data_IF_090196003371
#
_entry.id   IF_090196003371
#
_cell.length_a   1.000
_cell.length_b   1.000
_cell.length_c   1.000
_cell.angle_alpha   90.00
_cell.angle_beta   90.00
_cell.angle_gamma   90.00
#
_symmetry.space_group_name_H-M   'P 1'
#
loop_
_entity.id
_entity.type
_entity.pdbx_description
1 polymer ?
#
# COMPACT_ATOMS: atom_id res chain seq x y z
N UNK A 1 -44.37 24.17 45.36
CA UNK A 1 -43.16 23.34 44.88
C UNK A 1 -43.11 23.28 43.26
N UNK A 2 -43.71 24.31 42.74
CA UNK A 2 -42.51 24.79 41.92
C UNK A 2 -42.37 24.12 40.50
N UNK A 3 -42.88 24.68 39.27
CA UNK A 3 -42.67 25.80 38.45
C UNK A 3 -41.23 25.12 37.56
N UNK A 4 -41.76 24.30 36.32
CA UNK A 4 -42.40 24.94 35.04
C UNK A 4 -41.09 25.27 34.15
N UNK A 5 -40.97 25.11 32.59
CA UNK A 5 -40.54 25.73 31.41
C UNK A 5 -39.74 25.17 30.47
N UNK A 6 -40.18 24.65 29.64
CA UNK A 6 -39.47 24.43 27.97
C UNK A 6 -38.05 25.67 27.80
N UNK A 7 -37.28 25.57 26.49
CA UNK A 7 -37.52 26.01 25.68
C UNK A 7 -37.59 25.29 24.32
N UNK A 8 -37.86 25.98 23.45
CA UNK A 8 -38.07 25.91 22.11
C UNK A 8 -36.97 26.35 21.01
N UNK A 9 -36.66 25.99 19.95
CA UNK A 9 -36.03 26.59 18.50
C UNK A 9 -34.78 26.67 18.56
N UNK A 10 -34.02 25.83 17.11
CA UNK A 10 -34.28 25.97 16.06
C UNK A 10 -33.56 25.19 14.93
N UNK A 11 -34.18 25.34 13.83
CA UNK A 11 -33.94 25.09 12.56
C UNK A 11 -32.70 25.81 11.89
N UNK A 12 -32.05 26.21 11.37
CA UNK A 12 -31.44 26.04 10.07
C UNK A 12 -30.00 25.79 9.42
N UNK A 13 -30.15 24.96 8.56
CA UNK A 13 -29.09 25.07 7.43
C UNK A 13 -27.74 25.65 7.61
N UNK A 14 -26.92 24.76 6.57
CA UNK A 14 -25.79 24.86 5.87
C UNK A 14 -24.73 26.22 6.11
N UNK A 15 -23.27 26.23 5.67
CA UNK A 15 -22.38 26.69 5.25
C UNK A 15 -21.55 25.57 4.68
N UNK A 16 -21.38 25.51 3.09
CA UNK A 16 -20.16 25.20 2.58
C UNK A 16 -19.54 26.60 2.40
N UNK A 17 -18.03 26.75 2.56
CA UNK A 17 -17.53 28.21 2.06
C UNK A 17 -16.62 28.12 1.19
N UNK A 18 -16.69 27.87 -0.02
CA UNK A 18 -16.15 28.36 -1.28
C UNK A 18 -15.21 29.56 -0.76
N UNK A 19 -14.12 30.26 -1.29
CA UNK A 19 -13.60 31.26 -1.92
C UNK A 19 -13.38 31.52 -3.06
N UNK A 20 -14.67 31.99 -3.64
CA UNK A 20 -14.52 33.05 -5.07
C UNK A 20 -14.24 34.37 -4.87
N UNK A 21 -12.97 34.38 -5.71
CA UNK A 21 -12.37 35.26 -6.62
C UNK A 21 -12.43 36.53 -6.56
N UNK A 22 -11.31 37.73 -6.40
CA UNK A 22 -11.74 38.29 -7.37
C UNK A 22 -10.61 39.05 -8.06
N UNK A 23 -10.55 38.85 -9.07
CA UNK A 23 -9.27 39.71 -10.05
C UNK A 23 -9.49 41.20 -10.21
N UNK A 24 -8.76 42.13 -10.47
CA UNK A 24 -8.33 42.88 -11.91
C UNK A 24 -7.47 43.96 -11.38
N UNK A 25 -5.92 43.68 -12.49
CA UNK A 25 -5.28 44.09 -13.43
C UNK A 25 -5.42 46.10 -12.99
N UNK A 26 -3.59 46.21 -13.08
CA UNK A 26 -2.80 46.73 -14.37
C UNK A 26 -1.35 46.68 -14.31
N UNK A 27 -1.18 47.28 -15.80
CA UNK A 27 0.09 46.99 -16.33
C UNK A 27 0.59 48.72 -16.54
N UNK A 28 1.84 48.78 -16.63
CA UNK A 28 2.71 50.17 -17.18
C UNK A 28 4.03 49.53 -16.51
N UNK A 29 5.09 49.07 -18.02
CA UNK A 29 6.21 49.20 -18.18
C UNK A 29 6.89 50.48 -18.33
N UNK A 30 8.66 50.48 -17.79
CA UNK A 30 9.06 51.79 -17.13
C UNK A 30 10.55 51.42 -16.56
N UNK A 31 11.88 51.88 -18.15
CA UNK A 31 12.60 51.47 -17.39
C UNK A 31 13.88 52.49 -16.76
N UNK A 32 14.80 52.09 -16.18
CA UNK A 32 16.00 53.14 -16.18
C UNK A 32 16.71 53.26 -14.80
N UNK A 33 18.03 52.45 -14.51
CA UNK A 33 19.57 52.94 -14.08
C UNK A 33 19.67 53.39 -12.69
N UNK A 34 20.75 52.92 -11.83
CA UNK A 34 21.56 53.08 -11.43
C UNK A 34 21.61 53.44 -9.48
N UNK A 35 22.07 53.61 -8.80
CA UNK A 35 23.89 53.09 -8.73
C UNK A 35 23.78 52.64 -7.30
N UNK A 36 25.37 52.33 -6.84
CA UNK A 36 25.81 51.55 -5.85
C UNK A 36 25.81 52.71 -4.51
N UNK A 37 25.69 51.70 -3.15
CA UNK A 37 26.89 51.96 -2.09
C UNK A 37 26.55 50.76 -1.02
N UNK A 38 27.15 49.81 -0.81
CA UNK A 38 27.33 49.47 0.45
C UNK A 38 27.98 49.90 1.20
N UNK A 39 28.54 50.52 2.48
CA UNK A 39 28.67 48.80 3.39
C UNK A 39 27.69 48.85 4.77
N UNK A 40 27.55 48.35 5.82
CA UNK A 40 27.99 48.38 7.30
C UNK A 40 27.50 47.17 8.01
N UNK A 41 28.16 46.41 8.56
CA UNK A 41 27.78 45.30 9.07
C UNK A 41 27.15 45.17 10.09
N UNK A 42 26.18 43.86 10.50
CA UNK A 42 25.53 43.42 11.84
C UNK A 42 25.04 42.57 11.82
N UNK A 43 26.25 41.41 12.33
CA UNK A 43 26.07 39.82 12.22
C UNK A 43 25.01 39.51 13.56
N UNK A 44 24.57 38.58 12.60
CA UNK A 44 23.17 37.30 12.72
C UNK A 44 23.60 35.99 12.45
N UNK A 45 24.72 35.41 12.84
CA UNK A 45 24.78 34.26 12.84
C UNK A 45 23.74 33.23 12.94
N UNK A 46 22.66 33.18 12.72
CA UNK A 46 21.63 32.02 12.61
C UNK A 46 22.04 31.38 11.01
N UNK A 47 23.60 30.53 11.13
CA UNK A 47 23.65 29.60 10.97
C UNK A 47 22.76 28.31 11.15
N UNK A 48 21.38 28.32 10.31
CA UNK A 48 20.33 26.79 9.89
C UNK A 48 21.68 25.87 9.33
N UNK A 49 22.37 25.67 10.42
CA UNK A 49 23.32 24.25 9.66
C UNK A 49 22.20 23.16 9.61
N UNK A 50 21.36 23.53 8.18
CA UNK A 50 21.21 21.90 7.54
C UNK A 50 22.02 21.04 7.60
N UNK A 51 22.45 19.82 8.25
CA UNK A 51 23.19 18.94 8.26
C UNK A 51 22.82 18.23 7.39
N UNK A 52 23.82 18.55 6.21
CA UNK A 52 23.74 17.89 4.74
C UNK A 52 24.64 16.62 4.79
N UNK A 53 23.45 15.45 5.49
CA UNK A 53 24.41 13.44 5.93
C UNK A 53 25.17 13.82 4.53
N UNK A 54 26.21 13.75 5.12
CA UNK A 54 27.47 13.06 3.69
C UNK A 54 27.21 11.48 3.92
N UNK A 55 26.74 10.90 2.72
CA UNK A 55 26.86 9.66 2.13
C UNK A 55 28.41 9.47 2.34
N UNK A 56 28.71 8.27 3.05
CA UNK A 56 29.72 7.63 2.59
C UNK A 56 30.47 6.84 1.51
N UNK A 57 31.53 7.47 0.75
CA UNK A 57 31.45 7.10 -0.24
C UNK A 57 31.82 5.78 -0.66
N UNK A 58 31.41 4.54 -0.08
CA UNK A 58 31.20 3.37 0.26
C UNK A 58 30.39 2.73 0.44
N UNK A 59 29.33 3.35 0.65
CA UNK A 59 27.98 3.18 1.56
C UNK A 59 26.78 2.19 0.59
N UNK A 60 26.68 1.19 1.10
CA UNK A 60 26.52 0.55 0.28
C UNK A 60 24.58 1.04 0.67
N UNK A 61 23.89 1.37 -0.02
CA UNK A 61 21.98 1.63 0.07
C UNK A 61 21.42 0.17 -0.21
N UNK A 62 20.44 -0.23 0.86
CA UNK A 62 19.60 -1.04 0.91
C UNK A 62 18.89 -1.34 0.10
N UNK A 63 17.93 -0.21 -0.51
CA UNK A 63 17.27 -0.40 -1.81
C UNK A 63 17.81 -0.96 -3.44
N UNK A 64 19.00 -0.28 -2.80
CA UNK A 64 19.78 -0.15 -4.77
C UNK A 64 20.19 -2.02 -4.48
N UNK A 65 20.97 -2.54 -3.57
CA UNK A 65 21.60 -3.67 -2.97
C UNK A 65 20.57 -4.67 -3.29
N UNK A 66 19.22 -4.79 -2.85
CA UNK A 66 18.31 -5.47 -3.24
C UNK A 66 17.28 -5.54 -4.61
N UNK A 67 17.82 -4.49 -5.56
CA UNK A 67 17.56 -4.76 -6.85
C UNK A 67 18.97 -5.19 -7.94
N UNK A 68 20.13 -5.19 -7.12
CA UNK A 68 21.42 -4.86 -7.92
C UNK A 68 21.17 -6.68 -8.45
N UNK A 69 21.62 -6.96 -9.81
CA UNK A 69 21.29 -8.42 -10.30
C UNK A 69 22.96 -8.75 -10.41
N UNK A 70 24.10 -8.10 -10.18
CA UNK A 70 25.55 -8.06 -9.76
C UNK A 70 25.86 -8.81 -8.64
N UNK A 71 24.58 -8.90 -7.39
CA UNK A 71 24.84 -9.45 -6.24
C UNK A 71 23.79 -10.80 -6.00
N UNK A 72 25.11 -11.65 -5.91
CA UNK A 72 24.94 -13.03 -5.21
C UNK A 72 23.63 -13.08 -4.55
N UNK A 73 22.43 -12.89 -4.47
CA UNK A 73 21.38 -13.15 -3.59
C UNK A 73 20.67 -14.57 -3.74
N UNK A 74 20.76 -15.28 -3.11
CA UNK A 74 20.04 -16.18 -2.11
C UNK A 74 18.83 -16.53 -1.71
N UNK A 75 17.44 -17.18 -1.94
CA UNK A 75 16.50 -17.20 -0.91
C UNK A 75 16.82 -18.31 -0.14
N UNK A 76 16.40 -17.77 1.04
CA UNK A 76 17.34 -18.62 2.75
C UNK A 76 15.88 -19.74 2.95
N UNK A 77 14.76 -18.86 3.12
CA UNK A 77 13.29 -19.59 3.45
C UNK A 77 12.15 -18.50 2.93
N UNK A 78 11.20 -19.43 2.33
CA UNK A 78 10.05 -18.70 2.08
C UNK A 78 9.38 -19.58 2.58
N UNK A 79 7.95 -19.18 3.12
CA UNK A 79 7.48 -19.53 4.28
C UNK A 79 5.74 -18.94 3.62
N UNK A 80 4.53 -19.67 4.00
CA UNK A 80 2.97 -19.22 4.08
C UNK A 80 2.78 -18.85 5.54
N UNK A 81 2.20 -17.79 5.49
CA UNK A 81 2.27 -17.25 6.75
C UNK A 81 0.02 -17.23 7.22
N UNK A 82 0.07 -17.25 6.25
CA UNK A 82 -1.85 -17.38 6.04
C UNK A 82 -2.20 -17.84 4.57
N UNK A 83 -3.18 -18.49 4.86
CA UNK A 83 -3.88 -18.98 3.27
C UNK A 83 -5.28 -19.28 3.65
N UNK A 84 -6.01 -18.25 2.84
CA UNK A 84 -7.55 -19.10 2.71
C UNK A 84 -7.82 -18.46 1.30
N UNK A 85 -8.56 -19.68 1.30
CA UNK A 85 -8.90 -20.00 -0.33
C UNK A 85 -10.96 -20.34 0.05
N UNK A 86 -11.45 -19.55 -0.24
CA UNK A 86 -13.02 -20.41 -0.05
C UNK A 86 -14.03 -19.57 -0.83
N UNK A 87 -14.93 -20.34 -1.15
CA UNK A 87 -16.16 -19.31 -1.59
C UNK A 87 -17.43 -18.93 -0.87
N UNK A 88 -17.44 -19.51 0.64
CA UNK A 88 -18.19 -19.52 1.54
C UNK A 88 -18.49 -18.24 2.65
N UNK A 89 -17.62 -17.17 1.78
CA UNK A 89 -17.90 -15.84 2.59
C UNK A 89 -18.78 -15.03 1.67
N UNK A 90 -19.85 -14.84 2.81
CA UNK A 90 -21.04 -13.89 2.55
C UNK A 90 -20.48 -12.69 1.60
N UNK A 91 -21.22 -12.31 0.63
CA UNK A 91 -21.24 -10.95 0.04
C UNK A 91 -22.33 -10.23 0.05
N UNK A 92 -22.15 -8.90 0.00
CA UNK A 92 -23.66 -8.30 -0.25
C UNK A 92 -24.68 -8.79 -1.29
N UNK A 93 -25.65 -9.02 -1.06
CA UNK A 93 -26.88 -9.22 -2.45
C UNK A 93 -26.68 -8.38 -3.32
N UNK A 94 -26.25 -7.29 -3.61
CA UNK A 94 -25.82 -6.64 -4.62
C UNK A 94 -25.08 -7.54 -6.04
N UNK A 95 -23.77 -8.10 -4.88
CA UNK A 95 -22.79 -8.74 -5.67
C UNK A 95 -23.38 -9.92 -6.45
N UNK A 96 -24.11 -10.36 -5.84
CA UNK A 96 -24.67 -11.98 -6.25
C UNK A 96 -25.89 -11.32 -7.30
N UNK A 97 -26.68 -10.29 -7.58
CA UNK A 97 -27.63 -9.91 -8.29
C UNK A 97 -26.83 -9.30 -9.67
N UNK A 98 -25.65 -8.69 -9.54
CA UNK A 98 -24.90 -8.34 -10.76
C UNK A 98 -24.26 -9.43 -11.27
N UNK A 99 -24.08 -10.56 -10.78
CA UNK A 99 -23.28 -11.52 -11.16
C UNK A 99 -24.27 -12.21 -12.42
N UNK A 100 -25.75 -11.93 -12.01
CA UNK A 100 -26.79 -12.32 -13.14
C UNK A 100 -26.69 -12.36 -14.73
N UNK A 101 -27.24 -13.13 -15.47
CA UNK A 101 -27.11 -12.21 -16.89
C UNK A 101 -28.16 -11.87 -16.92
N UNK A 102 -28.29 -10.87 -18.24
CA UNK A 102 -29.34 -9.80 -18.57
C UNK A 102 -31.04 -10.62 -18.74
N UNK A 103 -30.90 -11.39 -19.19
CA UNK A 103 -32.19 -12.18 -18.88
C UNK A 103 -32.44 -12.70 -17.75
N UNK A 104 -32.24 -13.22 -17.00
CA UNK A 104 -32.47 -13.37 -15.25
C UNK A 104 -32.90 -12.04 -14.79
N UNK A 105 -31.92 -10.78 -14.61
CA UNK A 105 -31.94 -9.77 -14.27
C UNK A 105 -33.38 -9.08 -14.86
N UNK A 106 -33.79 -8.89 -16.36
CA UNK A 106 -34.96 -8.32 -16.93
C UNK A 106 -35.95 -9.27 -16.32
N UNK A 107 -36.21 -10.59 -16.12
CA UNK A 107 -36.92 -11.79 -15.48
C UNK A 107 -37.83 -11.34 -14.33
N UNK A 108 -36.66 -10.45 -13.36
CA UNK A 108 -36.69 -10.70 -11.95
C UNK A 108 -36.15 -9.08 -11.31
N UNK A 109 -36.83 -8.15 -11.72
CA UNK A 109 -36.13 -6.56 -11.71
C UNK A 109 -36.11 -6.60 -10.46
N UNK A 110 -35.12 -5.69 -9.96
CA UNK A 110 -34.90 -5.13 -8.60
C UNK A 110 -36.21 -4.34 -7.89
N UNK A 111 -37.01 -4.87 -7.27
CA UNK A 111 -37.98 -4.54 -6.19
C UNK A 111 -37.55 -3.28 -5.51
N UNK A 112 -38.18 -2.75 -4.64
CA UNK A 112 -38.28 -2.15 -3.60
C UNK A 112 -37.73 -3.20 -2.13
N UNK A 113 -38.38 -4.13 -1.88
CA UNK A 113 -38.11 -5.44 -1.33
C UNK A 113 -36.41 -5.59 -1.40
N UNK A 114 -36.22 -6.13 -2.39
CA UNK A 114 -34.72 -6.55 -2.93
C UNK A 114 -33.65 -5.19 -2.73
N UNK A 115 -33.63 -4.29 -3.29
CA UNK A 115 -33.24 -2.67 -2.99
C UNK A 115 -32.69 -2.89 -1.42
N UNK A 116 -33.58 -2.53 -0.60
CA UNK A 116 -33.61 -2.82 0.61
C UNK A 116 -32.41 -4.17 1.64
N UNK A 117 -31.89 -5.06 0.79
CA UNK A 117 -31.27 -5.88 1.06
C UNK A 117 -29.59 -5.52 0.21
N UNK A 118 -29.85 -4.91 -0.49
CA UNK A 118 -28.61 -4.40 -1.06
C UNK A 118 -26.94 -4.64 -0.65
N UNK A 119 -27.12 -4.06 0.81
CA UNK A 119 -26.06 -4.16 1.62
C UNK A 119 -25.61 -5.15 2.41
N UNK A 120 -27.12 -6.10 2.17
CA UNK A 120 -26.95 -7.21 2.98
C UNK A 120 -25.71 -8.32 2.91
N UNK A 121 -25.20 -8.74 3.67
CA UNK A 121 -24.11 -10.14 3.84
C UNK A 121 -25.07 -10.93 3.42
N UNK A 122 -24.64 -12.27 2.49
CA UNK A 122 -25.35 -13.56 2.66
C UNK A 122 -24.94 -14.46 1.34
N UNK A 123 -25.33 -15.52 1.50
CA UNK A 123 -24.70 -16.69 0.35
C UNK A 123 -25.38 -16.23 -0.56
N UNK A 124 -24.87 -17.31 -1.68
CA UNK A 124 -25.39 -17.07 -3.26
C UNK A 124 -26.99 -18.01 -2.80
N UNK A 125 -26.98 -19.04 -2.11
CA UNK A 125 -28.08 -19.64 -1.97
C UNK A 125 -29.30 -19.09 -1.29
N UNK A 126 -28.86 -17.62 -0.45
CA UNK A 126 -29.94 -17.20 0.75
C UNK A 126 -30.19 -15.82 -0.42
N UNK A 127 -29.49 -15.59 -1.36
CA UNK A 127 -29.76 -15.02 -2.49
C UNK A 127 -30.37 -15.16 -3.69
N UNK A 128 -30.46 -16.66 -4.09
CA UNK A 128 -31.49 -16.94 -4.93
C UNK A 128 -32.59 -17.02 -4.51
N UNK A 129 -32.47 -17.37 -3.48
CA UNK A 129 -33.81 -17.80 -2.37
C UNK A 129 -34.33 -16.13 -2.23
N UNK A 130 -34.14 -15.44 -2.17
CA UNK A 130 -34.10 -14.02 -1.81
C UNK A 130 -35.01 -13.58 -3.43
N UNK A 131 -34.33 -13.99 -4.34
CA UNK A 131 -34.53 -13.62 -5.86
C UNK A 131 -35.79 -14.43 -6.48
N UNK A 132 -36.17 -15.54 -6.38
CA UNK A 132 -36.85 -16.68 -6.50
C UNK A 132 -36.19 -17.56 -7.43
N UNK A 133 -34.94 -17.41 -7.71
CA UNK A 133 -34.37 -18.24 -8.93
C UNK A 133 -33.74 -19.68 -8.45
N UNK A 134 -32.86 -20.01 -9.39
CA UNK A 134 -32.41 -21.62 -9.03
C UNK A 134 -30.67 -20.92 -8.87
N UNK A 135 -30.17 -21.09 -7.38
CA UNK A 135 -28.87 -21.04 -7.08
C UNK A 135 -27.76 -21.57 -8.08
N UNK A 136 -27.93 -22.65 -8.84
CA UNK A 136 -26.87 -22.62 -9.92
C UNK A 136 -26.54 -21.33 -10.82
N UNK A 137 -27.87 -20.65 -11.17
CA UNK A 137 -27.51 -19.59 -11.47
C UNK A 137 -26.92 -18.28 -11.31
N UNK A 138 -26.35 -18.72 -10.02
CA UNK A 138 -25.58 -17.24 -9.05
C UNK A 138 -24.29 -17.69 -9.24
N UNK A 139 -23.40 -16.92 -9.85
CA UNK A 139 -21.71 -18.11 -9.66
C UNK A 139 -21.15 -17.27 -8.12
N UNK A 140 -20.50 -17.77 -7.11
CA UNK A 140 -19.95 -17.64 -6.04
C UNK A 140 -18.46 -17.74 -7.08
N UNK A 141 -17.78 -16.02 -6.44
CA UNK A 141 -16.74 -16.55 -6.56
C UNK A 141 -15.45 -16.93 -5.32
N UNK A 142 -14.13 -17.16 -6.00
CA UNK A 142 -13.08 -17.21 -4.55
C UNK A 142 -13.11 -16.34 -4.28
N UNK A 143 -12.87 -16.56 -2.70
CA UNK A 143 -11.80 -15.45 -1.80
C UNK A 143 -10.77 -15.92 -1.74
N UNK A 144 -9.50 -15.14 -2.03
CA UNK A 144 -8.08 -15.74 -1.78
C UNK A 144 -7.22 -14.91 -0.95
N UNK A 145 -7.22 -15.15 0.06
CA UNK A 145 -5.31 -14.22 0.67
C UNK A 145 -4.53 -15.27 1.03
N UNK A 146 -3.50 -14.81 0.53
CA UNK A 146 -2.33 -15.40 0.96
C UNK A 146 -1.23 -14.19 0.91
N UNK A 147 -0.72 -14.80 2.23
CA UNK A 147 0.48 -14.05 2.69
C UNK A 147 1.50 -14.91 2.98
N UNK A 148 2.99 -14.52 2.61
CA UNK A 148 4.10 -14.88 3.31
C UNK A 148 5.23 -14.26 3.21
N UNK A 149 6.07 -14.76 3.90
CA UNK A 149 7.62 -14.11 4.38
C UNK A 149 8.81 -15.05 3.55
N UNK A 150 9.79 -14.31 2.85
CA UNK A 150 10.61 -14.28 2.45
C UNK A 150 11.67 -13.84 3.31
N UNK A 151 13.44 -14.70 3.07
CA UNK A 151 14.58 -14.27 3.66
C UNK A 151 15.59 -14.41 2.74
N UNK A 152 15.86 -13.35 2.04
CA UNK A 152 16.69 -13.23 1.37
C UNK A 152 18.25 -13.23 1.75
N UNK A 153 19.53 -13.71 1.46
CA UNK A 153 20.87 -13.96 1.78
C UNK A 153 21.89 -13.21 0.74
N UNK A 154 22.77 -12.48 1.18
CA UNK A 154 24.16 -12.66 0.15
C UNK A 154 25.07 -12.07 1.25
N UNK A 155 25.93 -13.79 1.27
CA UNK A 155 26.78 -14.02 1.42
C UNK A 155 27.91 -13.37 1.55
N UNK A 156 28.68 -12.21 0.62
CA UNK A 156 29.16 -11.24 0.11
C UNK A 156 29.38 -10.26 1.13
N UNK A 157 27.90 -9.81 0.98
CA UNK A 157 27.49 -8.66 1.80
C UNK A 157 27.62 -8.63 3.60
N UNK A 158 27.25 -10.00 3.41
CA UNK A 158 26.84 -10.56 5.25
C UNK A 158 25.35 -10.21 5.41
N UNK A 159 24.54 -10.06 4.29
CA UNK A 159 23.61 -9.41 4.49
C UNK A 159 22.17 -9.99 4.26
N UNK A 160 20.97 -10.53 5.44
CA UNK A 160 20.08 -11.10 5.51
C UNK A 160 18.82 -10.04 5.14
N UNK A 161 17.79 -9.87 4.69
CA UNK A 161 16.78 -9.27 4.35
C UNK A 161 16.03 -10.31 4.57
N UNK A 162 14.12 -9.86 5.39
CA UNK A 162 13.41 -10.76 5.60
C UNK A 162 12.42 -9.42 4.54
N UNK A 163 11.22 -10.19 3.84
CA UNK A 163 10.43 -9.28 3.49
C UNK A 163 9.51 -10.22 3.32
N UNK A 164 7.83 -9.55 3.47
CA UNK A 164 7.03 -9.69 3.33
C UNK A 164 6.07 -9.75 1.91
N UNK A 165 4.87 -10.71 1.75
CA UNK A 165 4.30 -10.68 0.45
C UNK A 165 3.19 -10.66 0.28
N UNK A 166 2.34 -10.51 -0.64
CA UNK A 166 0.83 -10.92 0.07
C UNK A 166 0.32 -10.87 -1.69
N UNK A 167 -1.02 -11.80 -2.27
CA UNK A 167 -1.35 -11.67 -3.40
C UNK A 167 -2.45 -10.41 -3.18
N UNK A 168 -2.79 -10.22 -2.31
CA UNK A 168 -3.41 -8.72 -2.23
C UNK A 168 -3.66 -7.95 -1.11
N UNK A 169 -4.05 -6.50 -1.38
CA UNK A 169 -3.67 -5.51 -0.37
C UNK A 169 -5.37 -5.59 0.48
N UNK A 170 -6.29 -6.04 -0.02
CA UNK A 170 -7.41 -6.30 0.36
C UNK A 170 -7.27 -7.44 1.88
N UNK A 171 -8.76 -7.67 2.51
CA UNK A 171 -9.09 -8.85 3.14
C UNK A 171 -8.85 -10.57 2.05
N UNK A 172 -9.48 -10.10 1.10
CA UNK A 172 -9.29 -11.01 0.01
C UNK A 172 -9.82 -10.18 -1.41
N UNK A 173 -9.18 -11.54 -2.12
CA UNK A 173 -9.38 -11.18 -3.98
C UNK A 173 -10.25 -12.00 -3.91
N UNK A 174 -11.61 -11.75 -4.75
CA UNK A 174 -12.53 -11.96 -5.41
C UNK A 174 -11.86 -12.42 -6.87
N UNK A 175 -12.30 -13.74 -7.31
CA UNK A 175 -11.88 -14.65 -8.86
C UNK A 175 -13.39 -15.47 -8.84
N UNK A 176 -12.98 -15.24 -9.93
CA UNK A 176 -14.09 -16.25 -11.00
C UNK A 176 -13.27 -17.43 -11.89
N UNK A 177 -13.25 -18.04 -10.83
CA UNK A 177 -12.66 -19.41 -11.75
C UNK A 177 -13.13 -20.71 -11.33
N UNK A 178 -13.02 -21.78 -12.20
CA UNK A 178 -13.91 -22.87 -12.53
C UNK A 178 -13.40 -24.08 -10.93
N UNK A 179 -12.12 -23.38 -10.54
CA UNK A 179 -11.46 -24.38 -9.45
C UNK A 179 -10.65 -23.62 -8.71
N UNK A 180 -10.20 -24.22 -7.63
CA UNK A 180 -9.63 -23.65 -6.16
C UNK A 180 -7.85 -22.81 -6.99
N UNK A 181 -7.50 -24.05 -7.73
CA UNK A 181 -6.06 -23.74 -8.28
C UNK A 181 -5.92 -23.14 -9.21
N UNK A 182 -6.81 -22.96 -10.21
CA UNK A 182 -6.87 -21.30 -11.24
C UNK A 182 -7.30 -20.22 -10.27
N UNK A 183 -7.90 -20.35 -9.45
CA UNK A 183 -8.13 -18.86 -8.49
C UNK A 183 -6.74 -18.42 -7.99
N UNK A 184 -6.17 -19.88 -7.30
CA UNK A 184 -4.78 -19.06 -6.44
C UNK A 184 -3.57 -18.88 -7.53
N UNK A 185 -3.76 -19.71 -8.88
CA UNK A 185 -2.64 -18.92 -9.86
C UNK A 185 -3.08 -18.00 -10.24
N UNK A 186 -4.31 -17.22 -10.54
CA UNK A 186 -5.34 -15.68 -11.05
C UNK A 186 -4.98 -14.95 -10.05
N UNK A 187 -4.88 -15.64 -8.52
CA UNK A 187 -4.79 -14.26 -7.30
C UNK A 187 -3.31 -13.78 -7.65
N UNK A 188 -2.42 -14.82 -7.76
CA UNK A 188 -0.74 -14.22 -7.80
C UNK A 188 -0.28 -13.85 -8.96
N UNK A 189 -1.04 -12.99 -9.73
CA UNK A 189 -0.56 -12.58 -11.22
C UNK A 189 0.27 -11.49 -10.43
N UNK A 190 -0.86 -10.54 -10.09
CA UNK A 190 -0.50 -9.14 -9.32
C UNK A 190 -0.01 -9.22 -7.56
N UNK A 191 0.65 -10.19 -7.41
CA UNK A 191 1.55 -10.04 -5.82
C UNK A 191 2.13 -9.26 -5.78
N UNK A 192 2.19 -8.69 -4.23
CA UNK A 192 3.17 -7.58 -4.00
C UNK A 192 3.57 -7.71 -2.48
N UNK A 193 4.69 -7.24 -2.34
CA UNK A 193 5.44 -6.66 -0.97
C UNK A 193 4.71 -5.75 -0.44
N UNK A 194 5.21 -6.11 0.91
CA UNK A 194 3.98 -5.63 1.73
C UNK A 194 4.52 -5.13 3.49
N UNK A 195 4.66 -4.15 4.24
CA UNK A 195 4.72 -4.55 5.60
C UNK A 195 5.85 -4.42 6.12
N UNK A 196 6.53 -4.54 7.44
CA UNK A 196 7.80 -4.40 7.65
C UNK A 196 9.21 -5.42 7.40
N UNK A 197 10.21 -4.68 7.10
CA UNK A 197 11.34 -5.40 6.83
C UNK A 197 12.29 -5.46 8.05
N UNK A 198 12.80 -7.01 8.18
CA UNK A 198 14.11 -6.80 8.98
C UNK A 198 15.21 -7.45 7.84
N UNK A 199 15.82 -6.31 8.70
CA UNK A 199 17.65 -6.75 7.96
C UNK A 199 18.20 -6.91 9.24
N UNK A 200 19.16 -8.52 9.14
CA UNK A 200 20.24 -8.49 9.47
C UNK A 200 21.43 -8.38 8.71
N UNK A 201 22.53 -7.66 9.48
CA UNK A 201 23.76 -6.91 8.88
C UNK A 201 24.70 -7.23 9.74
N UNK A 202 25.68 -8.24 9.69
CA UNK A 202 26.91 -8.84 9.94
C UNK A 202 28.28 -8.29 9.75
N UNK A 203 28.28 -7.48 8.71
CA UNK A 203 29.36 -6.45 7.92
C UNK A 203 29.84 -4.88 8.72
N UNK A 204 30.98 -5.47 9.68
CA UNK A 204 31.44 -4.14 10.28
C UNK A 204 32.32 -2.92 9.48
N UNK A 205 32.79 -3.42 7.80
CA UNK A 205 33.45 -3.12 7.42
C UNK A 205 32.99 -2.11 6.41
N UNK A 206 31.87 -1.78 6.24
CA UNK A 206 30.88 -1.52 4.85
C UNK A 206 29.18 -0.37 5.46
N UNK A 207 29.40 0.43 5.51
CA UNK A 207 28.24 1.49 5.96
C UNK A 207 26.87 1.02 5.41
N UNK A 208 26.31 -0.03 5.77
CA UNK A 208 24.65 0.11 5.17
C UNK A 208 23.84 0.85 5.81
N UNK A 209 23.18 1.70 4.85
CA UNK A 209 22.53 2.81 4.64
C UNK A 209 20.77 2.32 4.44
N UNK A 210 19.62 3.12 4.45
CA UNK A 210 18.24 3.29 3.77
C UNK A 210 18.13 4.58 3.51
N UNK A 211 17.79 5.32 2.87
CA UNK A 211 17.85 6.61 1.84
C UNK A 211 16.03 6.26 2.21
N UNK A 212 15.50 7.96 2.52
CA UNK A 212 14.11 7.90 2.38
C UNK A 212 14.44 9.96 1.75
N UNK A 213 13.89 9.35 0.13
CA UNK A 213 14.54 11.32 -0.54
C UNK A 213 12.64 11.71 -0.04
N UNK A 214 11.81 11.33 0.68
CA UNK A 214 10.71 12.12 0.92
C UNK A 214 10.73 12.52 2.02
N UNK A 215 11.73 11.97 3.33
CA UNK A 215 12.02 12.67 4.43
C UNK A 215 12.71 13.72 4.40
N UNK A 216 12.50 14.87 5.03
CA UNK A 216 13.36 15.98 5.58
C UNK A 216 14.04 16.05 6.86
N UNK A 217 15.62 16.44 6.58
CA UNK A 217 16.16 16.64 7.74
C UNK A 217 17.34 15.16 8.30
N UNK A 218 17.12 15.04 9.50
CA UNK A 218 18.14 13.90 9.69
C UNK A 218 17.00 12.60 9.90
N UNK A 219 15.77 12.60 9.38
CA UNK A 219 15.36 11.29 8.97
C UNK A 219 15.35 11.11 7.28
N UNK A 220 15.85 10.99 6.71
CA UNK A 220 16.31 11.34 5.18
C UNK A 220 16.86 9.83 4.87
N UNK A 221 18.41 9.70 6.11
CA UNK A 221 19.18 8.49 5.68
C UNK A 221 19.32 8.08 7.31
N UNK A 222 18.84 6.96 7.57
CA UNK A 222 18.80 5.86 8.08
C UNK A 222 20.09 4.78 7.58
N UNK A 223 20.83 4.66 9.29
CA UNK A 223 22.41 4.28 8.79
C UNK A 223 21.79 2.69 9.77
N UNK A 224 21.97 1.56 9.05
CA UNK A 224 21.57 0.01 9.65
C UNK A 224 23.15 -0.40 10.55
N UNK A 225 23.09 -0.11 11.51
CA UNK A 225 24.24 -0.88 12.44
C UNK A 225 24.57 -2.67 12.16
N UNK A 226 26.11 -2.63 12.16
CA UNK A 226 26.52 -4.52 11.93
C UNK A 226 25.88 -4.85 13.28
N UNK A 227 25.13 -5.59 13.22
CA UNK A 227 24.36 -6.19 14.64
C UNK A 227 24.31 -8.41 14.58
N UNK A 228 24.53 -8.70 15.29
CA UNK A 228 24.29 -9.99 15.51
C UNK A 228 22.67 -11.20 15.01
N UNK A 229 21.49 -9.86 15.28
CA UNK A 229 20.16 -10.04 15.48
C UNK A 229 19.65 -9.34 14.47
N UNK A 230 18.28 -9.78 13.94
CA UNK A 230 17.51 -9.04 13.19
C UNK A 230 16.94 -7.54 13.65
N UNK A 231 17.10 -6.48 12.50
CA UNK A 231 16.40 -5.44 13.31
C UNK A 231 15.55 -4.75 11.92
N UNK A 232 14.48 -4.07 12.86
CA UNK A 232 13.20 -4.25 11.96
C UNK A 232 13.41 -2.23 11.72
N UNK A 233 13.82 -2.22 10.54
CA UNK A 233 13.15 -1.12 9.65
C UNK A 233 12.08 -0.08 9.80
N UNK A 234 12.49 1.56 10.49
CA UNK A 234 11.26 2.23 10.45
C UNK A 234 10.39 1.95 9.05
N UNK A 235 9.41 2.56 9.47
CA UNK A 235 7.88 2.09 8.66
C UNK A 235 8.17 3.38 7.27
N UNK A 236 8.82 4.14 7.64
CA UNK A 236 8.60 4.95 6.16
C UNK A 236 10.15 4.82 5.58
N UNK A 237 11.26 4.01 5.89
CA UNK A 237 12.30 3.14 5.17
C UNK A 237 11.88 1.88 4.22
N UNK A 238 10.93 1.38 5.23
CA UNK A 238 10.97 0.08 4.62
C UNK A 238 9.84 0.23 3.54
N UNK A 239 8.83 1.66 3.32
CA UNK A 239 7.84 2.08 2.49
C UNK A 239 8.97 2.15 1.59
N UNK A 240 9.63 2.74 1.52
CA UNK A 240 11.05 3.41 0.45
C UNK A 240 11.97 1.83 -0.17
N UNK A 241 12.15 1.25 0.40
CA UNK A 241 12.60 -0.45 -0.16
C UNK A 241 11.61 -1.34 -0.52
N UNK A 242 10.08 -1.19 -0.35
CA UNK A 242 9.39 -2.21 -0.80
C UNK A 242 8.86 -1.16 -2.10
N UNK A 243 8.75 -0.02 -2.22
CA UNK A 243 8.50 0.64 -3.19
C UNK A 243 9.59 0.56 -4.17
N UNK A 244 10.46 0.74 -4.22
CA UNK A 244 12.09 0.26 -4.83
C UNK A 244 11.75 -1.50 -5.74
N UNK A 245 11.54 -2.31 -4.70
CA UNK A 245 11.50 -3.28 -4.63
C UNK A 245 10.23 -3.55 -6.14
N UNK A 246 9.36 -3.40 -5.43
CA UNK A 246 7.93 -3.13 -6.32
C UNK A 246 8.30 -2.51 -7.93
N UNK A 247 9.28 -1.24 -8.03
CA UNK A 247 9.30 -1.02 -9.70
C UNK A 247 10.21 -1.77 -10.43
N UNK A 248 11.29 -2.67 -9.45
CA UNK A 248 12.27 -3.20 -10.22
C UNK A 248 11.66 -4.94 -10.34
N UNK A 249 10.37 -5.61 -9.29
CA UNK A 249 10.36 -6.51 -9.94
C UNK A 249 10.20 -7.52 -10.67
N UNK A 250 9.79 -6.86 -11.46
CA UNK A 250 9.45 -7.62 -13.09
C UNK A 250 11.62 -8.32 -13.34
N UNK A 251 12.14 -7.37 -12.97
CA UNK A 251 13.62 -7.68 -13.43
C UNK A 251 14.35 -9.09 -12.19
N UNK A 252 13.22 -9.16 -11.00
CA UNK A 252 13.68 -9.98 -9.77
C UNK A 252 13.29 -10.94 -9.80
N UNK A 253 13.45 -12.30 -10.80
CA UNK A 253 12.49 -13.53 -10.87
C UNK A 253 12.39 -13.82 -10.03
N UNK A 254 13.57 -14.31 -8.73
CA UNK A 254 13.81 -15.28 -8.00
C UNK A 254 13.25 -15.25 -6.86
N UNK A 255 11.78 -14.36 -6.86
CA UNK A 255 11.15 -13.81 -5.61
C UNK A 255 9.77 -14.32 -6.39
N UNK A 256 9.25 -14.44 -7.67
CA UNK A 256 8.45 -14.73 -8.28
C UNK A 256 8.44 -16.51 -8.06
N UNK A 257 9.74 -17.04 -8.57
CA UNK A 257 9.87 -18.22 -8.33
C UNK A 257 9.86 -18.86 -6.99
N UNK A 258 10.30 -18.22 -5.97
CA UNK A 258 10.58 -19.18 -4.78
C UNK A 258 8.95 -18.96 -3.85
N UNK A 259 7.80 -18.14 -4.41
CA UNK A 259 6.70 -17.76 -4.28
C UNK A 259 5.71 -19.02 -4.61
N UNK A 260 5.46 -18.91 -5.80
CA UNK A 260 5.13 -19.61 -6.83
C UNK A 260 5.48 -21.09 -6.12
N UNK A 261 6.71 -21.69 -6.30
CA UNK A 261 6.77 -22.93 -5.65
C UNK A 261 6.28 -23.30 -4.46
N UNK A 262 6.06 -22.12 -3.52
CA UNK A 262 5.35 -22.37 -2.06
C UNK A 262 4.00 -22.52 -2.60
N UNK A 263 2.94 -21.81 -3.25
CA UNK A 263 1.98 -21.54 -3.30
C UNK A 263 1.21 -22.59 -4.17
N UNK A 264 2.19 -23.29 -5.38
CA UNK A 264 1.55 -24.59 -5.79
C UNK A 264 1.28 -25.91 -4.73
#
# INVERSE_FOLDING_TARGET
MDSSILPTQSNMSNIYTEPAQAAQTSVTAGSVFNNEKEPSSAETKNETQALTQSIEPNALILAEALSDKTIGWKIHNCKITKKTVTQDLPLPFLYHYDSLNDAIKQANPLTPALLSQFNTPMSAHEAAKLIGINEALISSPWHVKIIGSLVVFSEALQLAVRLHWTNTGKDTQQLYTQNEADAITAAFKDWQFFGRIDVLYKNNKQTLISIDEQAEGNEQLLRIEANADYQCLPATHALVVIAKLEADKIELPWFETAIVERVE
#
